data_IF_970372914011
#
_entry.id   IF_970372914011
#
_cell.length_a   1.000
_cell.length_b   1.000
_cell.length_c   1.000
_cell.angle_alpha   90.00
_cell.angle_beta   90.00
_cell.angle_gamma   90.00
#
_symmetry.space_group_name_H-M   'P 1'
#
loop_
_entity.id
_entity.type
_entity.pdbx_description
1 polymer ?
#
# COMPACT_ATOMS: atom_id res chain seq x y z
N UNK A 1 7.75 -29.12 16.26
CA UNK A 1 7.44 -28.41 15.57
C UNK A 1 6.40 -27.00 15.87
N UNK A 2 6.42 -26.00 16.46
CA UNK A 2 5.25 -25.07 16.98
C UNK A 2 4.21 -24.73 16.15
N UNK A 3 2.91 -24.87 16.73
CA UNK A 3 2.17 -23.62 15.79
C UNK A 3 2.02 -22.46 16.27
N UNK A 4 2.12 -21.48 15.28
CA UNK A 4 2.14 -20.15 15.69
C UNK A 4 0.80 -19.36 15.30
N UNK A 5 0.46 -18.46 16.49
CA UNK A 5 -0.71 -17.83 15.90
C UNK A 5 0.05 -16.53 15.23
N UNK A 6 -0.65 -15.62 14.42
CA UNK A 6 -0.14 -14.67 13.51
C UNK A 6 -1.32 -14.01 12.77
N UNK A 7 -1.05 -12.81 12.83
CA UNK A 7 -2.64 -11.88 12.04
C UNK A 7 -1.74 -12.05 10.67
N UNK A 8 -2.86 -11.63 9.99
CA UNK A 8 -2.17 -11.04 8.44
C UNK A 8 -3.61 -11.05 7.59
N UNK A 9 -3.08 -10.67 6.14
CA UNK A 9 -3.98 -10.58 5.11
C UNK A 9 -3.77 -11.70 3.71
N UNK A 10 -4.40 -11.91 2.82
CA UNK A 10 -4.29 -13.35 1.83
C UNK A 10 -4.24 -12.15 1.12
N UNK A 11 -2.75 -11.81 0.42
CA UNK A 11 -2.46 -11.08 -0.97
C UNK A 11 -2.57 -11.77 -2.10
N UNK A 12 -2.76 -12.96 -2.29
CA UNK A 12 -2.85 -13.57 -3.30
C UNK A 12 -3.07 -15.19 -2.89
N UNK A 13 -3.84 -15.93 -3.72
CA UNK A 13 -4.83 -17.11 -3.89
C UNK A 13 -4.60 -17.66 -5.16
N UNK A 14 -3.86 -19.17 -5.25
CA UNK A 14 -4.22 -20.34 -5.58
C UNK A 14 -4.52 -21.49 -5.93
N UNK A 15 -5.06 -22.34 -6.85
CA UNK A 15 -5.38 -23.57 -6.13
C UNK A 15 -4.28 -24.42 -6.38
N UNK A 16 -4.08 -25.28 -5.14
CA UNK A 16 -3.15 -26.16 -5.55
C UNK A 16 -3.88 -27.65 -5.31
N UNK A 17 -4.03 -29.13 -6.43
CA UNK A 17 -4.93 -29.65 -6.66
C UNK A 17 -6.45 -29.82 -6.51
N UNK A 18 -6.74 -30.49 -6.05
CA UNK A 18 -8.45 -30.70 -6.33
C UNK A 18 -9.01 -29.71 -5.25
N UNK A 19 -8.49 -29.89 -3.89
CA UNK A 19 -9.10 -29.05 -3.08
C UNK A 19 -8.48 -28.28 -1.84
N UNK A 20 -7.24 -27.97 -2.30
CA UNK A 20 -6.16 -27.11 -1.26
C UNK A 20 -6.15 -25.99 -2.17
N UNK A 21 -5.46 -24.67 -1.57
CA UNK A 21 -5.52 -23.35 -1.76
C UNK A 21 -3.52 -23.51 -1.31
N UNK A 22 -2.87 -22.90 -2.62
CA UNK A 22 -0.83 -22.14 -2.06
C UNK A 22 -1.63 -20.78 -2.34
N UNK A 23 -1.48 -19.87 -0.73
CA UNK A 23 -1.65 -18.46 -0.69
C UNK A 23 -0.22 -17.70 -0.12
N UNK A 24 -0.52 -16.79 -0.77
CA UNK A 24 0.64 -15.72 0.08
C UNK A 24 -0.12 -14.34 1.04
N UNK A 25 0.46 -14.52 1.98
CA UNK A 25 -0.25 -13.85 3.09
C UNK A 25 1.01 -12.79 3.34
N UNK A 26 0.44 -11.36 3.44
CA UNK A 26 1.24 -10.42 4.06
C UNK A 26 1.43 -10.96 6.11
N UNK A 27 2.09 -10.83 6.28
CA UNK A 27 1.66 -10.36 8.00
C UNK A 27 3.06 -9.38 8.33
N UNK A 28 2.66 -9.18 9.59
CA UNK A 28 3.38 -7.67 10.27
C UNK A 28 4.93 -8.09 10.30
N UNK A 29 4.90 -9.72 11.63
CA UNK A 29 6.70 -9.66 11.70
C UNK A 29 7.40 -10.85 10.84
N UNK A 30 6.78 -11.47 9.94
CA UNK A 30 7.05 -12.36 8.79
C UNK A 30 7.41 -11.73 7.43
N UNK A 31 6.94 -10.98 6.66
CA UNK A 31 6.55 -9.97 6.01
C UNK A 31 5.61 -11.26 4.60
N UNK A 32 5.96 -10.80 3.24
CA UNK A 32 4.85 -12.14 2.96
C UNK A 32 5.68 -13.28 2.77
N UNK A 33 4.56 -14.37 3.49
CA UNK A 33 4.91 -16.04 3.47
C UNK A 33 4.14 -16.44 2.48
N UNK A 34 4.47 -17.88 1.99
CA UNK A 34 4.06 -18.45 0.94
C UNK A 34 2.98 -19.85 1.95
N UNK A 35 1.59 -20.11 2.15
CA UNK A 35 0.93 -20.73 3.31
C UNK A 35 0.02 -21.87 2.19
N UNK A 36 0.18 -22.96 2.38
CA UNK A 36 -0.93 -24.04 2.05
C UNK A 36 -2.07 -23.88 3.41
N UNK A 37 -3.51 -23.97 2.29
CA UNK A 37 -4.47 -24.28 3.40
C UNK A 37 -5.20 -25.60 2.44
N UNK A 38 -4.59 -26.50 3.40
CA UNK A 38 -5.21 -28.12 2.90
C UNK A 38 -7.05 -28.13 2.82
N UNK A 39 -7.74 -28.77 2.21
CA UNK A 39 -9.02 -28.77 1.78
C UNK A 39 -9.90 -27.56 2.30
N UNK A 40 -9.18 -26.02 1.99
CA UNK A 40 -9.95 -25.19 1.65
C UNK A 40 -10.85 -24.81 0.97
N UNK A 41 -10.94 -25.14 -0.35
CA UNK A 41 -11.80 -25.49 -1.68
C UNK A 41 -13.03 -26.80 -1.08
N UNK A 42 -12.94 -27.51 -0.26
CA UNK A 42 -14.35 -28.19 0.23
C UNK A 42 -15.68 -27.15 0.49
N UNK A 43 -16.52 -27.76 0.67
CA UNK A 43 -17.79 -27.11 0.88
C UNK A 43 -18.13 -26.59 2.18
N UNK A 44 -17.63 -27.82 3.02
CA UNK A 44 -17.90 -27.43 4.29
C UNK A 44 -16.60 -27.36 4.89
N UNK A 45 -15.36 -26.57 4.32
CA UNK A 45 -14.35 -26.46 4.98
C UNK A 45 -14.63 -25.14 5.77
N UNK A 46 -14.40 -25.46 6.97
CA UNK A 46 -13.72 -24.12 7.96
C UNK A 46 -12.82 -23.20 7.42
N UNK A 47 -11.76 -23.45 6.29
CA UNK A 47 -11.16 -22.40 5.76
C UNK A 47 -11.18 -21.86 4.57
N UNK A 48 -12.74 -22.04 4.67
CA UNK A 48 -13.00 -21.41 3.23
C UNK A 48 -13.73 -19.94 3.12
N UNK A 49 -13.65 -19.64 4.15
CA UNK A 49 -13.80 -18.52 4.38
C UNK A 49 -12.58 -16.98 4.24
N UNK A 50 -11.99 -17.60 5.35
CA UNK A 50 -10.68 -17.00 5.66
C UNK A 50 -9.97 -17.22 4.65
N UNK A 51 -9.80 -17.97 3.84
CA UNK A 51 -8.68 -18.27 2.45
C UNK A 51 -8.97 -17.75 0.95
N UNK A 52 -10.00 -16.40 1.14
CA UNK A 52 -9.78 -15.51 -0.06
C UNK A 52 -9.05 -14.48 -0.22
N UNK A 53 -8.68 -14.14 -1.29
CA UNK A 53 -8.32 -12.73 -1.90
C UNK A 53 -8.90 -11.65 -0.42
N UNK A 54 -7.98 -10.81 -0.43
CA UNK A 54 -8.22 -9.99 0.40
C UNK A 54 -8.69 -10.05 2.24
N UNK A 55 -9.13 -11.36 2.05
CA UNK A 55 -9.02 -11.78 3.34
C UNK A 55 -7.93 -11.49 4.53
N UNK A 56 -8.57 -10.35 5.62
CA UNK A 56 -7.47 -10.23 7.06
C UNK A 56 -8.36 -11.33 7.97
N UNK A 57 -6.95 -11.82 8.76
CA UNK A 57 -7.77 -12.53 10.02
C UNK A 57 -6.78 -12.72 10.73
N UNK A 58 -6.93 -14.09 11.69
CA UNK A 58 -5.89 -14.67 12.61
C UNK A 58 -5.70 -16.25 11.97
N UNK A 59 -4.45 -16.43 12.20
CA UNK A 59 -4.33 -17.59 11.24
C UNK A 59 -3.20 -18.82 12.80
N UNK A 60 -3.83 -19.88 12.90
CA UNK A 60 -2.91 -20.47 13.01
C UNK A 60 -2.33 -21.36 12.26
N UNK A 61 -0.97 -21.51 12.12
CA UNK A 61 -0.20 -21.94 11.20
C UNK A 61 1.03 -23.02 11.83
N UNK A 62 1.61 -24.25 10.86
CA UNK A 62 2.75 -25.17 11.30
C UNK A 62 3.71 -24.42 10.47
N UNK A 63 4.87 -24.23 11.03
CA UNK A 63 6.00 -23.72 9.82
C UNK A 63 6.66 -24.96 9.45
N UNK A 64 6.54 -25.31 8.11
CA UNK A 64 7.37 -26.39 7.54
C UNK A 64 8.41 -25.87 6.88
N UNK A 65 9.19 -26.43 5.97
CA UNK A 65 10.74 -25.94 5.50
C UNK A 65 10.54 -24.86 5.12
N UNK A 66 9.49 -24.82 4.05
CA UNK A 66 9.39 -23.78 3.21
C UNK A 66 8.12 -23.02 2.85
N UNK A 67 7.22 -23.33 3.99
CA UNK A 67 6.13 -22.90 3.59
C UNK A 67 5.34 -23.15 4.92
N UNK A 68 4.26 -22.46 5.04
CA UNK A 68 3.32 -22.50 6.83
C UNK A 68 2.02 -23.52 6.26
N UNK A 69 1.65 -24.32 6.72
CA UNK A 69 0.20 -25.21 6.79
C UNK A 69 -1.08 -24.13 7.71
N UNK A 70 -2.15 -23.52 6.82
CA UNK A 70 -2.48 -23.02 8.03
C UNK A 70 -3.92 -24.45 8.31
N UNK A 71 -3.92 -24.42 10.21
CA UNK A 71 -4.95 -24.98 10.53
C UNK A 71 -6.35 -24.99 10.42
N UNK A 72 -6.02 -23.24 11.30
CA UNK A 72 -7.62 -22.35 11.23
C UNK A 72 -7.02 -21.05 11.49
N UNK A 73 -8.62 -20.25 10.83
CA UNK A 73 -8.31 -19.21 10.90
C UNK A 73 -9.48 -18.63 10.99
N UNK A 74 -9.59 -17.32 12.23
CA UNK A 74 -10.69 -16.40 13.02
C UNK A 74 -10.67 -15.29 11.62
N UNK A 75 -11.62 -15.32 10.78
CA UNK A 75 -11.93 -14.20 9.89
C UNK A 75 -12.05 -12.54 10.90
N UNK A 76 -11.37 -11.45 10.60
CA UNK A 76 -11.82 -10.06 11.31
C UNK A 76 -12.55 -9.31 10.05
N UNK A 77 -11.70 -9.24 9.47
CA UNK A 77 -12.21 -8.41 7.82
C UNK A 77 -11.96 -9.24 6.33
N UNK A 78 -13.44 -8.58 5.55
CA UNK A 78 -13.13 -9.57 4.44
C UNK A 78 -13.46 -8.13 3.30
N UNK A 79 -13.91 -6.98 3.72
CA UNK A 79 -14.00 -5.90 2.56
C UNK A 79 -15.09 -6.03 1.75
N UNK A 80 -16.47 -6.56 1.94
CA UNK A 80 -17.07 -6.55 1.56
C UNK A 80 -17.93 -6.21 -0.13
N UNK A 81 -17.44 -4.77 0.51
CA UNK A 81 -17.90 -3.86 -0.68
C UNK A 81 -16.68 -3.73 -1.81
N UNK A 82 -15.18 -4.18 -1.45
CA UNK A 82 -14.85 -4.38 -2.42
C UNK A 82 -15.19 -5.35 -3.59
N UNK A 83 -15.76 -6.35 -3.20
CA UNK A 83 -15.92 -7.66 -4.13
C UNK A 83 -17.58 -7.45 -4.43
N UNK A 84 -18.21 -6.57 -4.83
CA UNK A 84 -19.63 -6.02 -4.89
C UNK A 84 -19.34 -4.59 -6.18
N UNK A 85 -18.40 -4.22 -5.79
CA UNK A 85 -18.01 -2.98 -6.73
C UNK A 85 -16.57 -2.85 -7.49
N UNK A 86 -16.61 -3.49 -9.32
CA UNK A 86 -15.84 -3.96 -10.30
C UNK A 86 -14.26 -2.98 -10.19
N UNK A 87 -15.19 -1.62 -9.80
CA UNK A 87 -13.76 -0.60 -9.96
C UNK A 87 -12.91 -0.42 -8.60
N UNK A 88 -13.99 -0.72 -7.51
CA UNK A 88 -13.07 -0.24 -6.19
C UNK A 88 -11.87 -2.13 -5.97
N UNK A 89 -12.59 -3.16 -6.93
CA UNK A 89 -11.71 -4.37 -6.44
C UNK A 89 -10.74 -4.10 -7.30
N UNK A 90 -10.60 -3.17 -8.75
CA UNK A 90 -9.41 -2.93 -10.05
C UNK A 90 -8.76 -2.51 -9.00
N UNK A 91 -8.95 -1.13 -8.09
CA UNK A 91 -8.13 -0.28 -7.22
C UNK A 91 -7.28 -1.35 -6.46
N UNK A 92 -8.23 -2.06 -5.91
CA UNK A 92 -7.73 -3.21 -4.63
C UNK A 92 -6.52 -3.85 -4.83
N UNK A 93 -7.13 -4.46 -6.51
CA UNK A 93 -5.69 -5.42 -6.76
C UNK A 93 -4.46 -4.37 -7.35
N UNK A 94 -4.43 -3.53 -7.83
CA UNK A 94 -3.50 -3.25 -8.03
C UNK A 94 -2.42 -2.45 -6.56
N UNK A 95 -2.90 -1.80 -5.84
CA UNK A 95 -2.81 -1.96 -4.63
C UNK A 95 -1.63 -3.05 -4.28
N UNK A 96 -2.51 -4.24 -4.13
CA UNK A 96 -1.78 -5.21 -3.87
C UNK A 96 -1.02 -5.94 -4.71
N UNK A 97 -0.95 -5.76 -5.90
CA UNK A 97 0.25 -5.65 -6.79
C UNK A 97 1.37 -5.36 -5.82
N UNK A 98 0.93 -3.69 -6.10
CA UNK A 98 2.08 -3.08 -5.35
C UNK A 98 3.11 -3.53 -4.01
N UNK A 99 1.95 -4.05 -3.02
CA UNK A 99 2.39 -4.85 -2.25
C UNK A 99 3.53 -5.89 -1.95
N UNK A 100 2.62 -6.50 -2.79
CA UNK A 100 3.66 -7.83 -3.27
C UNK A 100 4.86 -7.42 -3.76
N UNK A 101 5.23 -6.41 -4.23
CA UNK A 101 6.45 -6.39 -5.26
C UNK A 101 7.22 -5.69 -4.36
N UNK A 102 7.04 -4.81 -3.78
CA UNK A 102 7.93 -3.88 -2.22
C UNK A 102 7.96 -4.90 -0.69
N UNK A 103 7.41 -5.84 -0.63
CA UNK A 103 7.29 -6.55 0.46
C UNK A 103 8.29 -8.31 0.37
N UNK A 104 9.13 -8.66 1.52
CA UNK A 104 9.91 -9.64 1.14
C UNK A 104 9.71 -10.30 2.49
N UNK A 105 10.01 -11.82 2.48
CA UNK A 105 9.71 -12.92 3.57
C UNK A 105 10.89 -11.95 4.55
N UNK A 106 10.57 -12.40 5.94
CA UNK A 106 11.25 -11.90 7.10
C UNK A 106 11.75 -10.36 6.94
N UNK A 107 10.54 -9.92 6.69
CA UNK A 107 10.58 -8.25 6.97
C UNK A 107 9.29 -8.52 8.09
N UNK A 108 9.88 -6.55 8.54
CA UNK A 108 8.78 -6.20 9.60
C UNK A 108 7.87 -5.28 8.66
N UNK A 109 6.81 -5.78 8.32
CA UNK A 109 6.20 -5.53 7.73
C UNK A 109 5.13 -4.25 8.25
N UNK A 110 4.57 -4.47 9.52
CA UNK A 110 3.52 -3.76 10.66
C UNK A 110 3.52 -2.72 9.97
N UNK A 111 4.41 -1.19 9.84
CA UNK A 111 3.51 -0.20 9.10
C UNK A 111 2.55 -0.36 7.46
N UNK A 112 3.73 -1.17 7.02
CA UNK A 112 3.18 -1.61 5.63
C UNK A 112 1.56 -1.64 5.28
N UNK A 113 1.61 -2.90 6.44
CA UNK A 113 0.21 -4.25 6.73
C UNK A 113 -0.72 -2.71 7.04
N UNK A 114 -0.53 -1.88 7.66
CA UNK A 114 -1.54 -1.00 8.79
C UNK A 114 -1.97 0.09 7.65
N UNK A 115 -0.83 0.32 6.34
CA UNK A 115 -1.26 0.94 5.59
C UNK A 115 -2.25 0.66 4.77
N UNK A 116 -1.79 -0.75 4.23
CA UNK A 116 -2.20 -1.27 3.37
C UNK A 116 -4.39 -1.26 3.74
N UNK A 117 -4.36 -1.97 4.83
CA UNK A 117 -5.35 -2.29 5.32
C UNK A 117 -6.74 -1.21 5.14
N UNK A 118 -5.62 0.46 6.12
CA UNK A 118 -6.55 1.24 6.05
C UNK A 118 -7.22 2.07 5.02
N UNK A 119 -5.99 1.27 4.05
CA UNK A 119 -6.36 2.41 2.07
C UNK A 119 -7.72 0.89 1.62
N UNK A 120 -7.17 -0.33 2.14
CA UNK A 120 -8.26 -1.15 1.66
C UNK A 120 -10.10 -0.86 2.44
N UNK A 121 -9.61 -0.36 3.70
CA UNK A 121 -11.16 0.35 4.42
C UNK A 121 -11.60 1.66 3.76
N UNK A 122 -10.75 2.24 3.05
CA UNK A 122 -11.12 3.69 2.62
C UNK A 122 -11.61 3.52 1.22
N UNK A 123 -11.08 2.88 0.63
CA UNK A 123 -12.00 2.26 -0.89
C UNK A 123 -12.80 1.91 -0.82
N UNK A 124 -13.16 0.59 0.40
CA UNK A 124 -14.18 0.40 1.02
C UNK A 124 -15.68 0.84 1.32
N UNK A 125 -15.40 1.69 2.06
CA UNK A 125 -16.43 2.27 3.30
C UNK A 125 -16.27 4.18 2.11
N UNK A 126 -16.12 4.22 1.83
CA UNK A 126 -15.74 5.89 1.71
C UNK A 126 -16.29 5.72 0.58
N UNK A 127 -16.92 7.42 -0.36
CA UNK A 127 -17.19 7.51 -1.60
C UNK A 127 -15.74 8.49 -2.06
N UNK A 128 -14.66 8.44 -1.45
CA UNK A 128 -13.82 9.19 -1.73
C UNK A 128 -12.99 9.32 -3.48
N UNK A 129 -12.59 9.82 -3.60
CA UNK A 129 -11.90 9.97 -5.01
C UNK A 129 -10.97 8.67 -4.77
N UNK A 130 -11.01 7.64 -5.42
CA UNK A 130 -10.17 6.60 -5.97
C UNK A 130 -8.47 7.17 -5.99
N UNK A 131 -8.08 7.67 -6.92
CA UNK A 131 -7.16 8.40 -7.14
C UNK A 131 -6.31 9.28 -6.40
N UNK A 132 -7.03 9.95 -5.11
CA UNK A 132 -6.82 10.38 -3.82
C UNK A 132 -6.10 9.09 -3.65
N UNK A 133 -7.12 7.69 -3.15
CA UNK A 133 -6.33 7.12 -1.63
C UNK A 133 -5.37 6.50 -2.67
N UNK A 134 -5.23 6.26 -3.77
CA UNK A 134 -4.23 5.44 -4.52
C UNK A 134 -2.89 6.71 -4.30
N UNK A 135 -2.75 7.76 -4.78
CA UNK A 135 -1.59 8.96 -4.18
C UNK A 135 -1.38 9.00 -2.86
N UNK A 136 -2.00 9.13 -1.91
CA UNK A 136 -1.84 9.26 -0.37
C UNK A 136 -1.19 7.52 0.29
N UNK A 137 -1.62 6.94 -0.56
CA UNK A 137 -1.28 5.27 -0.66
C UNK A 137 0.20 4.93 -0.89
N UNK A 138 0.63 5.85 -1.90
CA UNK A 138 1.98 5.40 -2.55
C UNK A 138 3.18 5.85 -2.23
N UNK A 139 2.59 7.55 -2.01
CA UNK A 139 3.36 8.43 -1.14
C UNK A 139 3.90 8.27 0.19
N UNK A 140 2.86 7.55 0.72
CA UNK A 140 3.58 6.83 2.36
C UNK A 140 3.95 5.72 2.24
N UNK A 141 3.65 4.67 1.71
CA UNK A 141 4.43 3.59 1.37
C UNK A 141 5.79 3.88 0.89
N UNK A 142 6.05 4.83 0.06
CA UNK A 142 7.31 5.34 -0.31
C UNK A 142 8.15 5.88 0.91
N UNK A 143 7.47 6.76 2.15
CA UNK A 143 7.78 6.94 3.17
C UNK A 143 8.45 5.66 4.01
N UNK A 144 7.70 4.61 4.07
CA UNK A 144 8.10 3.52 4.78
C UNK A 144 9.15 2.88 4.26
N UNK A 145 9.38 2.69 2.85
CA UNK A 145 10.53 2.17 1.92
C UNK A 145 11.92 3.22 2.35
N UNK A 146 11.68 4.02 3.18
CA UNK A 146 12.36 5.14 2.90
C UNK A 146 13.31 6.19 2.12
N UNK A 147 12.03 6.14 1.25
CA UNK A 147 12.38 7.35 0.14
C UNK A 147 11.10 8.87 1.10
N UNK A 148 11.18 8.96 2.03
CA UNK A 148 10.82 10.14 2.58
C UNK A 148 11.18 11.45 1.86
N UNK A 149 10.34 12.73 1.09
CA UNK A 149 10.97 13.46 0.29
C UNK A 149 11.01 14.66 1.63
N UNK A 150 11.95 15.34 0.92
CA UNK A 150 12.43 16.75 2.34
C UNK A 150 11.63 17.92 1.88
N UNK A 151 10.66 18.06 2.78
CA UNK A 151 9.94 19.22 2.86
C UNK A 151 9.72 20.67 3.75
N UNK A 152 11.06 20.45 4.65
CA UNK A 152 11.05 21.74 4.92
C UNK A 152 11.13 22.96 4.67
N UNK A 153 12.57 22.36 3.63
CA UNK A 153 13.38 23.42 3.44
C UNK A 153 13.97 23.00 2.11
N UNK A 154 14.22 24.02 0.91
CA UNK A 154 14.79 24.12 -0.35
C UNK A 154 16.14 22.32 -0.54
N UNK A 155 16.14 21.91 -1.29
CA UNK A 155 17.15 20.80 -1.31
C UNK A 155 18.58 21.40 -1.46
N UNK A 156 18.32 22.46 -2.25
CA UNK A 156 19.41 23.06 -2.65
C UNK A 156 20.14 24.37 -1.57
N UNK A 157 19.21 25.06 -1.77
CA UNK A 157 19.55 26.51 -1.18
C UNK A 157 19.22 26.40 0.46
N UNK A 158 18.24 25.79 1.07
CA UNK A 158 17.77 25.58 2.30
C UNK A 158 16.75 26.82 3.07
N UNK A 159 16.44 27.22 2.13
CA UNK A 159 14.94 27.90 1.92
C UNK A 159 14.19 27.31 2.51
N UNK A 160 13.16 27.81 3.21
CA UNK A 160 12.03 27.06 4.05
C UNK A 160 10.73 27.84 3.42
N UNK A 161 10.86 29.00 2.70
CA UNK A 161 10.12 29.78 1.73
C UNK A 161 9.45 29.30 0.56
N UNK A 162 8.35 29.88 0.22
CA UNK A 162 8.54 30.05 -1.55
C UNK A 162 8.69 28.29 -2.28
N UNK A 163 8.32 27.16 -1.68
CA UNK A 163 8.68 25.77 -1.78
C UNK A 163 7.24 25.06 -2.94
N UNK A 164 7.11 25.39 -3.87
CA UNK A 164 6.11 24.83 -4.70
C UNK A 164 6.52 24.43 -5.83
N UNK A 165 7.91 23.69 -5.69
CA UNK A 165 8.47 22.72 -6.72
C UNK A 165 8.46 21.22 -6.01
N UNK A 166 8.62 20.22 -6.77
CA UNK A 166 8.97 19.01 -6.32
C UNK A 166 10.34 18.38 -7.42
N UNK A 167 10.98 18.12 -7.07
CA UNK A 167 12.41 18.00 -7.30
C UNK A 167 12.46 16.07 -7.02
N UNK A 168 11.88 15.59 -8.59
CA UNK A 168 12.21 14.32 -8.50
C UNK A 168 13.59 13.16 -8.34
N UNK A 169 14.67 13.92 -9.26
CA UNK A 169 15.87 13.78 -8.72
C UNK A 169 16.30 13.79 -7.62
N UNK A 170 15.96 15.18 -6.95
CA UNK A 170 16.97 15.61 -5.63
C UNK A 170 15.95 15.21 -4.30
N UNK A 171 14.48 14.36 -4.62
CA UNK A 171 13.57 14.16 -3.42
C UNK A 171 13.25 14.75 -2.37
N UNK A 172 12.39 16.28 -3.00
CA UNK A 172 12.08 16.75 -2.11
C UNK A 172 11.87 18.55 -2.90
N UNK A 173 11.20 19.62 -2.06
CA UNK A 173 11.24 20.70 -2.39
C UNK A 173 11.99 21.17 -2.71
N UNK A 174 11.94 22.35 -3.85
CA UNK A 174 12.40 23.54 -4.19
C UNK A 174 11.98 24.63 -4.34
N UNK A 175 12.72 25.55 -3.99
CA UNK A 175 12.43 27.04 -4.65
C UNK A 175 12.18 27.59 -5.95
N UNK A 176 11.19 28.50 -6.30
CA UNK A 176 11.62 29.16 -7.69
C UNK A 176 12.73 29.02 -8.38
N UNK A 177 13.97 29.45 -7.67
CA UNK A 177 14.96 29.90 -8.58
C UNK A 177 16.06 28.45 -8.67
N UNK A 178 15.78 27.74 -7.67
CA UNK A 178 16.44 26.51 -7.52
C UNK A 178 16.11 25.33 -8.51
N UNK A 179 14.68 25.68 -8.71
CA UNK A 179 13.80 24.72 -9.77
C UNK A 179 14.69 25.14 -11.09
N UNK A 180 14.76 26.43 -11.54
CA UNK A 180 15.16 26.58 -12.57
C UNK A 180 16.24 25.93 -13.59
N UNK A 181 16.74 25.13 -11.99
CA UNK A 181 18.35 24.26 -12.82
C UNK A 181 18.14 22.47 -12.83
N UNK A 182 17.04 22.26 -12.44
CA UNK A 182 16.45 21.11 -12.60
C UNK A 182 15.22 21.20 -13.00
N UNK A 183 15.15 20.24 -14.67
CA UNK A 183 14.28 19.97 -15.53
C UNK A 183 13.49 19.09 -14.78
N UNK A 184 13.65 18.18 -13.94
CA UNK A 184 13.00 17.21 -13.30
C UNK A 184 11.84 17.76 -12.17
N UNK A 185 12.05 18.93 -11.76
CA UNK A 185 11.30 19.70 -11.11
C UNK A 185 9.79 19.63 -11.64
N UNK A 186 8.31 19.61 -10.99
CA UNK A 186 7.42 19.69 -11.18
C UNK A 186 6.50 20.85 -10.00
N UNK A 187 6.15 21.50 -11.21
CA UNK A 187 5.39 22.95 -10.41
C UNK A 187 4.38 22.30 -9.62
N UNK A 188 3.47 23.15 -8.29
CA UNK A 188 2.80 22.37 -7.27
C UNK A 188 2.00 23.94 -6.84
N UNK A 189 0.47 23.63 -6.82
CA UNK A 189 -0.29 24.48 -6.44
C UNK A 189 -0.39 24.65 -4.99
N UNK A 190 0.01 25.75 -4.22
CA UNK A 190 -0.50 25.91 -2.74
C UNK A 190 -0.97 24.50 -1.95
N UNK A 191 -2.11 24.23 -2.40
CA UNK A 191 -3.02 22.94 -1.98
C UNK A 191 -2.36 21.64 -2.38
N UNK A 192 -1.33 21.36 -3.31
CA UNK A 192 -0.49 19.74 -3.45
C UNK A 192 0.63 19.65 -2.54
N UNK A 193 1.12 21.16 -2.41
CA UNK A 193 2.49 21.51 -1.36
C UNK A 193 1.88 21.02 0.15
N UNK A 194 0.28 21.53 0.23
CA UNK A 194 0.12 21.34 1.99
C UNK A 194 -0.36 19.57 2.01
N UNK A 195 -1.07 19.07 0.96
CA UNK A 195 -1.39 17.93 0.75
C UNK A 195 -0.39 16.92 1.10
N UNK A 196 1.05 17.13 0.36
CA UNK A 196 1.82 16.08 0.48
C UNK A 196 2.81 16.33 1.69
N UNK A 197 2.96 17.67 2.35
CA UNK A 197 2.88 17.53 3.80
C UNK A 197 2.38 17.17 5.01
N UNK A 198 1.07 16.91 4.93
CA UNK A 198 0.40 16.35 5.55
C UNK A 198 0.27 14.88 5.34
N UNK A 199 0.29 14.02 3.86
CA UNK A 199 0.54 12.90 3.99
C UNK A 199 1.52 11.96 4.48
N UNK A 200 2.77 13.17 4.37
CA UNK A 200 4.26 12.72 5.39
C UNK A 200 3.88 12.93 6.69
N UNK A 201 3.26 13.71 7.37
CA UNK A 201 3.55 14.01 8.32
C UNK A 201 2.37 12.93 9.61
N UNK A 202 1.31 13.04 8.82
CA UNK A 202 -0.10 12.57 9.08
C UNK A 202 -0.06 11.22 9.74
N UNK A 203 -0.83 10.72 11.09
CA UNK A 203 -0.87 9.24 11.83
C UNK A 203 -1.48 8.28 10.80
N UNK A 204 -1.57 7.13 10.85
CA UNK A 204 -2.23 6.71 10.02
C UNK A 204 -3.54 7.05 9.95
N UNK A 205 -4.10 6.82 11.21
CA UNK A 205 -5.98 7.42 11.26
C UNK A 205 -6.13 8.08 10.51
N UNK A 206 -5.50 9.34 10.84
CA UNK A 206 -5.90 10.66 9.89
C UNK A 206 -5.44 10.63 8.56
N UNK A 207 -4.67 9.63 8.27
CA UNK A 207 -4.27 9.78 7.04
C UNK A 207 -4.91 10.09 5.66
N UNK A 208 -6.20 9.32 5.17
CA UNK A 208 -7.43 9.75 4.51
C UNK A 208 -8.36 10.78 5.43
N UNK A 209 -8.59 11.64 5.56
CA UNK A 209 -8.83 12.61 6.39
C UNK A 209 -9.75 14.19 5.71
N UNK A 210 -8.43 13.78 4.69
CA UNK A 210 -8.48 15.78 3.64
C UNK A 210 -9.00 14.88 1.91
N UNK A 211 -9.42 15.82 1.54
CA UNK A 211 -9.85 16.10 -0.26
C UNK A 211 -9.12 17.31 -0.67
N UNK A 212 -9.16 17.29 -2.20
CA UNK A 212 -8.52 17.94 -2.59
C UNK A 212 -9.64 18.42 -3.82
N UNK A 213 -9.37 19.62 -4.69
CA UNK A 213 -9.84 20.17 -5.67
C UNK A 213 -9.28 19.31 -6.85
N UNK A 214 -10.14 18.85 -8.36
CA UNK A 214 -9.35 18.11 -9.19
C UNK A 214 -8.19 18.51 -9.91
N UNK A 215 -7.76 19.93 -10.14
CA UNK A 215 -6.43 20.20 -10.03
C UNK A 215 -5.23 19.89 -9.39
N UNK A 216 -5.55 20.28 -8.21
CA UNK A 216 -4.32 20.15 -6.93
C UNK A 216 -4.32 18.43 -7.22
N UNK A 217 -5.78 17.60 -7.25
CA UNK A 217 -5.30 16.10 -7.45
C UNK A 217 -4.61 15.71 -8.44
N UNK A 218 -4.60 16.43 -9.56
CA UNK A 218 -3.84 15.90 -11.25
C UNK A 218 -2.56 16.11 -10.69
N UNK A 219 -2.21 17.21 -10.14
CA UNK A 219 -1.01 17.07 -9.24
C UNK A 219 -0.53 16.07 -8.55
N UNK A 220 -0.92 16.00 -7.52
CA UNK A 220 -0.46 15.06 -6.56
C UNK A 220 -0.21 13.65 -7.20
N UNK A 221 -1.10 13.17 -8.18
CA UNK A 221 -1.27 12.22 -8.85
C UNK A 221 -0.33 11.72 -9.52
N UNK A 222 0.25 12.89 -10.33
CA UNK A 222 1.31 12.72 -11.57
C UNK A 222 2.58 12.78 -10.65
N UNK A 223 2.82 13.84 -9.74
CA UNK A 223 4.09 13.63 -8.64
C UNK A 223 4.29 12.24 -8.22
N UNK A 224 3.22 11.80 -7.74
CA UNK A 224 3.36 10.24 -7.20
C UNK A 224 3.91 9.13 -7.85
N UNK A 225 3.24 9.36 -9.11
CA UNK A 225 3.08 8.16 -10.20
C UNK A 225 4.97 8.37 -10.61
N UNK A 226 5.53 9.66 -10.72
CA UNK A 226 6.63 9.85 -11.54
C UNK A 226 7.68 9.41 -10.44
N UNK A 227 7.33 9.59 -9.03
CA UNK A 227 8.35 9.79 -7.94
C UNK A 227 8.23 8.37 -7.40
N UNK A 228 7.24 7.58 -7.68
CA UNK A 228 7.44 6.26 -7.19
C UNK A 228 7.98 5.37 -8.50
N UNK A 229 7.92 5.77 -10.10
CA UNK A 229 8.12 4.91 -10.38
C UNK A 229 10.24 5.17 -10.88
N UNK A 230 10.08 6.62 -10.23
CA UNK A 230 12.03 6.95 -10.53
C UNK A 230 12.73 5.98 -9.51
N UNK A 231 11.87 5.36 -7.84
CA UNK A 231 12.53 5.23 -6.78
C UNK A 231 12.39 3.81 -7.19
N UNK A 232 11.71 2.92 -7.28
CA UNK A 232 11.40 1.62 -7.49
C UNK A 232 12.09 1.24 -9.21
N UNK A 233 12.42 1.96 -9.66
CA UNK A 233 12.94 1.88 -11.61
C UNK A 233 11.81 0.80 -11.99
N UNK A 234 10.36 0.84 -11.78
CA UNK A 234 9.13 -0.14 -12.51
C UNK A 234 8.15 0.96 -12.86
N UNK A 235 8.21 0.38 -14.11
CA UNK A 235 6.64 1.20 -14.44
C UNK A 235 5.78 0.85 -14.46
N UNK A 236 4.82 0.75 -13.55
CA UNK A 236 3.32 0.55 -12.97
C UNK A 236 2.12 1.17 -14.13
N UNK A 237 2.13 0.36 -15.58
CA UNK A 237 1.84 0.81 -16.67
C UNK A 237 0.04 0.52 -16.16
N UNK A 238 -0.84 1.64 -16.35
CA UNK A 238 -2.35 1.82 -16.34
C UNK A 238 -3.07 0.44 -17.22
#
# INVERSE_FOLDING_TARGET
>A
MGTIKMSGIIISENNLGDYDKMLTMLTPGLGKISCVAKGARRQRSALLAGTQFLCFGEYMMYKGSNTYTINSCETIEVFYNLRTDLDKLNHAVEITKIIRDVTEENQNCYKILQLFLNTLYTLSETDKNPDLIISVFILKLLCFLGFTPRITECVNCKQSENLHYFSLKDNGFKCEVCSRQDKSCLQMSESTVNAIKYIIMAPAKKLFSFNLKDESLNELKLITKLYFNEKLEKDYKE
#
